data_IF_914444596379
#
_entry.id   IF_914444596379
#
_cell.length_a   1.000
_cell.length_b   1.000
_cell.length_c   1.000
_cell.angle_alpha   90.00
_cell.angle_beta   90.00
_cell.angle_gamma   90.00
#
_symmetry.space_group_name_H-M   'P 1'
#
loop_
_entity.id
_entity.type
_entity.pdbx_description
1 polymer ?
#
# COMPACT_ATOMS: atom_id res chain seq x y z
N UNK A 1 13.07 17.51 -20.20
CA UNK A 1 12.13 17.22 -19.42
C UNK A 1 12.54 16.77 -18.20
N UNK A 2 12.71 17.43 -17.14
CA UNK A 2 12.93 16.61 -16.01
C UNK A 2 11.49 15.84 -15.09
N UNK A 3 11.44 14.76 -15.42
CA UNK A 3 10.59 14.43 -15.02
C UNK A 3 10.40 13.76 -13.40
N UNK A 4 9.76 14.61 -12.54
CA UNK A 4 9.73 14.83 -11.26
C UNK A 4 9.10 13.80 -10.56
N UNK A 5 9.77 12.49 -9.85
CA UNK A 5 9.24 11.41 -9.87
C UNK A 5 8.60 11.65 -8.16
N UNK A 6 8.17 10.75 -7.37
CA UNK A 6 7.58 10.93 -6.35
C UNK A 6 8.92 11.73 -5.23
N UNK A 7 8.28 12.48 -4.77
CA UNK A 7 9.11 13.69 -4.27
C UNK A 7 9.00 13.51 -2.70
N UNK A 8 7.90 13.34 -2.24
CA UNK A 8 7.09 13.31 -0.88
C UNK A 8 8.25 12.01 -0.03
N UNK A 9 8.33 12.51 1.44
CA UNK A 9 8.81 10.87 2.44
C UNK A 9 8.59 9.89 2.18
N UNK A 10 9.18 9.05 2.19
CA UNK A 10 8.55 7.31 2.03
C UNK A 10 8.30 7.03 3.33
N UNK A 11 7.24 5.83 3.21
CA UNK A 11 6.65 5.55 3.84
C UNK A 11 7.38 4.40 4.72
N UNK A 12 7.24 3.82 5.66
CA UNK A 12 7.51 3.07 6.36
C UNK A 12 7.40 1.47 6.08
N UNK A 13 8.71 0.72 5.86
CA UNK A 13 8.40 -0.59 5.61
C UNK A 13 7.60 -1.80 6.62
N UNK A 14 6.73 -2.55 6.36
CA UNK A 14 5.93 -2.89 7.91
C UNK A 14 6.08 -4.69 7.20
N UNK A 15 6.04 -5.32 8.41
CA UNK A 15 6.43 -6.80 8.62
C UNK A 15 4.85 -7.32 8.01
N UNK A 16 4.98 -8.24 7.29
CA UNK A 16 3.24 -8.62 6.74
C UNK A 16 2.84 -9.52 7.28
N UNK A 17 4.12 -10.43 8.51
CA UNK A 17 3.64 -11.52 9.22
C UNK A 17 2.90 -10.64 10.52
N UNK A 18 3.67 -9.30 11.19
CA UNK A 18 3.15 -8.54 12.17
C UNK A 18 1.55 -7.93 11.56
N UNK A 19 1.22 -7.38 10.16
CA UNK A 19 0.19 -7.06 9.92
C UNK A 19 -0.80 -8.14 10.03
N UNK A 20 -1.15 -9.16 9.51
CA UNK A 20 -1.68 -10.67 10.13
C UNK A 20 -1.66 -10.75 11.30
N UNK A 21 -1.07 -11.07 12.24
CA UNK A 21 -0.83 -10.93 13.83
C UNK A 21 -1.77 -10.25 14.08
N UNK A 22 -2.20 -8.55 13.63
CA UNK A 22 -2.44 -7.74 14.15
C UNK A 22 -4.10 -7.32 13.62
N UNK A 23 -3.76 -8.10 12.31
CA UNK A 23 -5.54 -8.16 11.95
C UNK A 23 -6.12 -9.37 12.94
N UNK A 24 -5.68 -10.31 12.77
CA UNK A 24 -6.18 -11.59 13.72
C UNK A 24 -6.85 -11.14 15.18
N UNK A 25 -5.37 -10.51 15.79
CA UNK A 25 -5.41 -10.69 17.04
C UNK A 25 -6.56 -9.16 17.42
N UNK A 26 -6.81 -8.28 16.87
CA UNK A 26 -7.39 -7.13 16.81
C UNK A 26 -9.00 -7.33 16.21
N UNK A 27 -9.63 -8.21 15.85
CA UNK A 27 -10.72 -8.43 14.52
C UNK A 27 -10.94 -7.83 13.76
N UNK A 28 -9.84 -7.33 13.07
CA UNK A 28 -9.84 -6.74 11.68
C UNK A 28 -9.81 -5.09 12.13
N UNK A 29 -9.73 -4.68 13.11
CA UNK A 29 -9.54 -3.15 13.73
C UNK A 29 -8.47 -2.48 12.82
N UNK A 30 -7.53 -3.08 13.21
CA UNK A 30 -6.33 -3.20 12.40
C UNK A 30 -6.15 -2.97 11.49
N UNK A 31 -7.28 -3.29 10.27
CA UNK A 31 -7.37 -2.94 9.33
C UNK A 31 -7.36 -1.37 8.97
N UNK A 32 -8.10 -1.12 10.02
CA UNK A 32 -8.69 0.50 9.40
C UNK A 32 -8.03 1.39 9.99
N UNK A 33 -7.12 0.95 10.77
CA UNK A 33 -5.63 1.79 11.15
C UNK A 33 -4.23 1.72 10.30
N UNK A 34 -4.52 0.37 9.33
CA UNK A 34 -3.34 -0.02 8.74
C UNK A 34 -3.80 0.74 7.33
N UNK A 35 -5.17 0.83 6.61
CA UNK A 35 -5.88 1.59 5.28
C UNK A 35 -5.46 2.68 5.07
N UNK A 36 -5.80 3.73 6.27
CA UNK A 36 -5.65 5.17 6.95
C UNK A 36 -3.96 5.41 6.96
N UNK A 37 -2.83 4.52 7.11
CA UNK A 37 -1.94 4.67 7.36
C UNK A 37 -0.98 4.60 5.53
N UNK A 38 -1.83 3.55 5.20
CA UNK A 38 -1.12 3.45 3.55
C UNK A 38 -1.53 4.17 2.71
N UNK A 39 -3.04 4.88 3.08
CA UNK A 39 -3.66 5.87 2.18
C UNK A 39 -2.98 7.16 2.75
N UNK A 40 -2.28 7.74 3.72
CA UNK A 40 -1.71 8.69 4.23
C UNK A 40 -0.08 8.72 3.28
N UNK A 41 0.63 7.80 3.83
CA UNK A 41 2.02 7.08 3.06
C UNK A 41 2.34 7.65 1.57
N UNK A 42 1.24 7.11 1.23
CA UNK A 42 0.80 7.42 -0.81
C UNK A 42 0.88 8.17 -1.16
N UNK A 43 -0.38 9.50 -0.27
CA UNK A 43 -0.47 10.18 -0.74
C UNK A 43 0.75 11.78 -0.41
N UNK A 44 1.12 11.59 0.74
CA UNK A 44 2.17 12.37 1.08
C UNK A 44 3.84 11.68 0.22
N UNK A 45 3.74 10.72 -0.08
CA UNK A 45 5.22 10.47 -1.04
C UNK A 45 4.82 10.93 -2.06
N UNK A 46 3.35 10.99 -2.91
CA UNK A 46 2.87 11.00 -4.39
C UNK A 46 2.45 11.86 -4.88
N UNK A 47 2.00 12.63 -3.68
CA UNK A 47 1.36 13.96 -3.95
C UNK A 47 -0.23 14.28 -4.68
N UNK A 48 -0.44 12.83 -5.10
CA UNK A 48 -1.46 12.28 -5.82
C UNK A 48 -2.19 11.10 -4.74
N UNK A 49 -3.41 11.17 -4.44
CA UNK A 49 -3.82 9.50 -3.94
C UNK A 49 -4.90 10.51 -3.21
N UNK A 50 -5.92 9.12 -2.88
CA UNK A 50 -6.92 9.78 -1.92
C UNK A 50 -6.81 10.18 -0.59
N UNK A 51 -5.70 9.89 0.05
CA UNK A 51 -5.73 10.31 1.12
C UNK A 51 -6.15 9.82 2.84
N UNK A 52 -5.72 9.10 3.63
CA UNK A 52 -5.34 8.59 4.83
C UNK A 52 -7.03 8.36 5.25
N UNK A 53 -7.65 9.86 5.52
CA UNK A 53 -9.11 10.08 5.87
C UNK A 53 -9.89 9.67 4.68
N UNK A 54 -10.02 9.71 3.72
CA UNK A 54 -10.57 9.48 2.69
C UNK A 54 -10.68 7.93 2.25
N UNK A 55 -9.67 7.55 2.14
CA UNK A 55 -9.67 5.95 2.24
C UNK A 55 -10.43 5.10 3.07
N UNK A 56 -10.03 5.76 4.34
CA UNK A 56 -10.74 5.63 5.79
C UNK A 56 -12.14 5.40 5.71
N UNK A 57 -12.77 6.56 5.28
CA UNK A 57 -14.35 6.37 4.96
C UNK A 57 -14.77 5.90 4.01
N UNK A 58 -14.04 5.70 2.64
CA UNK A 58 -14.24 4.66 1.40
C UNK A 58 -14.55 2.86 2.48
N UNK A 59 -13.19 2.65 3.40
CA UNK A 59 -13.41 1.24 3.64
C UNK A 59 -14.70 0.80 4.57
N UNK A 60 -14.88 2.36 4.95
CA UNK A 60 -16.53 2.04 6.03
C UNK A 60 -17.44 1.66 5.43
N UNK A 61 -17.40 2.75 4.55
CA UNK A 61 -18.96 2.97 3.30
C UNK A 61 -18.97 2.22 2.33
N UNK A 62 -17.98 1.53 1.65
CA UNK A 62 -17.56 0.74 0.53
C UNK A 62 -16.38 -0.10 0.71
N UNK A 63 -16.47 -1.03 1.66
CA UNK A 63 -15.65 -2.20 1.96
C UNK A 63 -15.04 -2.68 0.72
N UNK A 64 -15.69 -3.33 -0.13
CA UNK A 64 -15.54 -4.08 -1.45
C UNK A 64 -14.88 -3.31 -2.54
N UNK A 65 -15.27 -1.39 -2.27
CA UNK A 65 -15.00 -1.03 -3.55
C UNK A 65 -13.15 -0.86 -2.94
N UNK A 66 -12.62 -0.25 -2.10
CA UNK A 66 -11.28 -0.32 -1.63
C UNK A 66 -10.27 -1.31 -1.38
N UNK A 67 -10.96 -2.73 -2.08
CA UNK A 67 -9.77 -3.45 -2.22
C UNK A 67 -9.08 -3.58 -3.80
N UNK A 68 -10.23 -2.60 -4.39
CA UNK A 68 -9.21 -2.06 -5.81
C UNK A 68 -8.64 -1.39 -5.81
N UNK A 69 -8.96 -0.22 -5.02
CA UNK A 69 -8.73 0.87 -4.67
C UNK A 69 -7.02 1.24 -4.33
N UNK A 70 -6.65 0.26 -2.95
CA UNK A 70 -5.32 0.51 -2.72
C UNK A 70 -4.36 -0.40 -3.66
N UNK A 71 -4.33 -1.28 -4.20
CA UNK A 71 -3.27 -2.39 -5.51
C UNK A 71 -3.19 -1.11 -6.60
N UNK A 72 -4.42 -0.37 -7.07
CA UNK A 72 -4.28 0.66 -8.30
C UNK A 72 -3.63 2.00 -7.99
N UNK A 73 -3.65 2.37 -6.14
CA UNK A 73 -2.94 3.47 -6.04
C UNK A 73 -1.42 3.06 -5.92
N UNK A 74 -1.26 2.10 -5.14
CA UNK A 74 0.28 1.68 -4.97
C UNK A 74 0.49 0.96 -6.92
N UNK A 75 -0.50 0.70 -7.78
CA UNK A 75 0.09 0.88 -8.89
C UNK A 75 0.40 1.80 -9.90
N UNK A 76 -0.10 3.20 -9.72
CA UNK A 76 0.23 4.49 -10.10
C UNK A 76 1.27 5.04 -9.24
N UNK A 77 1.66 4.63 -8.14
CA UNK A 77 2.93 4.85 -7.38
C UNK A 77 3.88 4.52 -7.86
N UNK A 78 3.84 2.89 -8.54
CA UNK A 78 4.84 2.59 -9.51
C UNK A 78 5.48 3.31 -10.40
N UNK A 79 3.88 3.45 -11.28
CA UNK A 79 4.14 4.42 -12.73
C UNK A 79 4.82 5.56 -12.69
N UNK A 80 4.95 6.49 -12.12
CA UNK A 80 4.85 7.53 -11.67
C UNK A 80 6.82 7.76 -11.38
N UNK A 81 7.35 6.50 -11.20
CA UNK A 81 8.85 6.19 -10.80
C UNK A 81 9.23 5.19 -11.79
N UNK A 82 8.34 5.36 -13.23
CA UNK A 82 8.95 4.23 -14.29
C UNK A 82 9.15 3.18 -13.84
N UNK A 83 8.47 2.54 -12.97
CA UNK A 83 8.58 1.15 -12.51
C UNK A 83 8.00 0.41 -12.92
N UNK A 84 7.77 -1.19 -13.08
CA UNK A 84 6.95 -2.08 -13.63
C UNK A 84 5.75 -2.11 -12.71
N UNK A 85 4.63 -1.78 -12.76
CA UNK A 85 3.29 -2.14 -11.99
C UNK A 85 3.14 -3.72 -11.59
N UNK A 86 3.21 -3.97 -10.35
CA UNK A 86 3.58 -5.27 -9.16
C UNK A 86 2.16 -5.86 -9.82
N UNK A 87 1.10 -5.23 -9.46
CA UNK A 87 0.10 -5.15 -9.31
C UNK A 87 -1.14 -4.27 -9.69
N UNK A 88 -2.14 -4.58 -10.60
CA UNK A 88 -3.20 -4.29 -11.31
C UNK A 88 -4.30 -4.41 -9.97
N UNK A 89 -5.25 -3.26 -10.35
CA UNK A 89 -6.43 -2.99 -9.47
C UNK A 89 -7.21 -4.34 -9.14
N UNK A 90 -7.26 -5.61 -10.48
CA UNK A 90 -7.92 -6.94 -10.25
C UNK A 90 -7.32 -7.95 -9.07
N UNK A 91 -6.08 -7.27 -8.36
CA UNK A 91 -6.21 -7.91 -6.95
C UNK A 91 -6.33 -7.99 -6.18
N UNK A 92 -7.59 -6.92 -6.11
CA UNK A 92 -9.09 -6.45 -5.02
C UNK A 92 -10.10 -7.65 -5.67
N UNK A 93 -9.86 -8.31 -6.68
CA UNK A 93 -11.01 -9.31 -6.77
C UNK A 93 -10.94 -10.53 -6.06
N UNK A 94 -9.33 -11.02 -5.36
CA UNK A 94 -9.20 -11.53 -4.60
C UNK A 94 -9.57 -11.21 -3.00
N UNK A 95 -10.08 -10.07 -2.86
CA UNK A 95 -10.98 -9.93 -1.53
C UNK A 95 -12.24 -10.33 -1.55
N UNK A 96 -12.96 -10.29 -2.65
CA UNK A 96 -14.07 -10.77 -2.81
C UNK A 96 -14.43 -12.11 -2.37
N UNK A 97 -13.83 -13.35 -2.71
CA UNK A 97 -14.21 -14.34 -1.91
C UNK A 97 -13.63 -14.37 -0.78
N UNK A 98 -12.57 -13.40 -0.67
CA UNK A 98 -11.64 -13.58 0.77
C UNK A 98 -12.63 -12.94 2.44
N UNK A 99 -13.77 -11.77 1.69
CA UNK A 99 -15.01 -11.48 2.73
C UNK A 99 -15.70 -12.96 3.15
N UNK A 100 -15.63 -14.12 2.60
CA UNK A 100 -16.27 -14.80 3.23
C UNK A 100 -15.20 -16.34 3.85
N UNK A 101 -13.65 -16.06 3.16
CA UNK A 101 -12.82 -16.71 3.80
C UNK A 101 -11.32 -15.98 3.98
N UNK A 102 -11.14 -16.36 5.30
CA UNK A 102 -9.90 -15.51 5.66
C UNK A 102 -8.65 -15.15 4.61
N UNK A 103 -8.31 -16.79 4.43
CA UNK A 103 -6.94 -17.43 3.30
C UNK A 103 -7.06 -16.19 2.34
N UNK A 104 -8.11 -16.06 1.24
CA UNK A 104 -7.71 -15.35 0.14
C UNK A 104 -7.45 -13.62 1.06
N UNK A 105 -8.69 -12.98 1.47
CA UNK A 105 -7.86 -11.96 2.37
C UNK A 105 -6.32 -11.64 2.95
N UNK A 106 -5.72 -12.59 3.20
CA UNK A 106 -4.21 -12.78 3.81
C UNK A 106 -3.14 -13.19 2.40
N UNK A 107 -3.81 -13.83 1.19
CA UNK A 107 -3.22 -13.49 0.38
C UNK A 107 -3.24 -12.36 -0.08
N UNK A 108 -4.14 -11.22 -0.39
CA UNK A 108 -4.47 -9.94 -0.90
C UNK A 108 -3.61 -8.91 -0.36
N UNK A 109 -3.64 -9.27 1.23
CA UNK A 109 -2.73 -8.46 2.22
C UNK A 109 -1.06 -8.88 1.80
N UNK A 110 -0.26 -10.38 2.05
CA UNK A 110 0.74 -10.07 1.61
C UNK A 110 1.44 -9.63 0.19
N UNK A 111 0.26 -9.03 -0.58
CA UNK A 111 0.35 -8.93 -2.06
C UNK A 111 0.97 -7.33 -2.03
N UNK A 112 -0.38 -6.65 -1.10
CA UNK A 112 0.18 -5.44 -1.64
C UNK A 112 0.88 -4.91 -0.72
N UNK A 113 1.14 -5.50 1.11
CA UNK A 113 2.12 -5.18 1.89
C UNK A 113 3.38 -5.71 1.34
N UNK A 114 3.88 -6.98 -0.12
CA UNK A 114 5.01 -6.83 0.00
C UNK A 114 5.16 -6.07 -1.57
N UNK A 115 4.26 -5.32 -2.07
CA UNK A 115 4.97 -4.35 -3.28
C UNK A 115 5.39 -3.17 -2.48
N UNK A 116 4.41 -2.56 -1.19
CA UNK A 116 4.61 -1.32 -0.75
C UNK A 116 6.14 -1.67 0.14
N UNK A 117 6.34 -2.56 0.83
CA UNK A 117 7.24 -3.04 1.64
C UNK A 117 8.72 -2.62 0.47
N UNK A 118 8.88 -3.64 -0.90
CA UNK A 118 9.82 -3.09 -2.03
C UNK A 118 9.86 -2.55 -2.21
N UNK A 119 8.93 -1.54 -2.77
CA UNK A 119 9.17 -0.02 -2.81
C UNK A 119 9.61 1.00 -2.00
N UNK A 120 9.59 0.83 -0.87
CA UNK A 120 9.87 1.46 0.52
C UNK A 120 11.30 0.93 0.84
N UNK A 121 11.81 -0.03 0.45
CA UNK A 121 13.23 -0.73 0.94
C UNK A 121 13.80 -0.21 -0.51
N UNK A 122 13.24 0.07 -1.66
CA UNK A 122 14.18 0.42 -2.53
C UNK A 122 14.75 1.83 -2.42
N UNK A 123 13.65 2.54 -1.96
CA UNK A 123 13.57 3.87 -1.83
C UNK A 123 14.95 4.24 -1.08
N UNK A 124 15.09 3.71 0.04
CA UNK A 124 15.62 3.69 1.34
C UNK A 124 16.96 3.38 0.86
N UNK A 125 17.01 2.52 0.60
CA UNK A 125 18.68 1.75 -0.43
C UNK A 125 19.15 2.81 -1.21
N UNK A 126 18.11 2.94 -2.17
CA UNK A 126 18.55 4.61 -3.07
C UNK A 126 19.12 5.50 -2.68
N UNK A 127 18.08 5.86 -1.46
CA UNK A 127 18.88 7.04 -0.27
C UNK A 127 20.00 6.98 0.44
N UNK A 128 20.46 5.82 1.05
CA UNK A 128 21.81 5.06 1.14
C UNK A 128 22.61 5.15 0.54
N UNK A 129 22.84 4.73 -0.82
CA UNK A 129 23.70 4.65 -1.83
C UNK A 129 24.36 6.09 -2.14
N UNK A 130 23.17 7.10 -2.21
CA UNK A 130 23.67 8.59 -2.36
C UNK A 130 24.22 9.59 -1.63
N UNK A 131 23.97 9.06 -0.21
CA UNK A 131 24.23 9.12 1.00
C UNK A 131 25.96 8.86 1.36
N UNK A 132 26.15 7.68 0.71
CA UNK A 132 27.78 7.45 1.26
C UNK A 132 29.03 8.26 0.04
N UNK A 133 29.66 8.56 1.35
CA UNK A 133 30.88 9.75 0.80
C UNK A 133 31.77 8.47 -0.41
N UNK A 134 32.30 9.26 -1.17
CA UNK A 134 32.94 8.69 -2.47
C UNK A 134 34.55 8.78 -2.14
#
# INVERSE_FOLDING_TARGET
MSTSGNTGPPGRPRGIGFGILMFIVTLHFYSWYWVFKTQEEIKQHTGEGLGGVLGLVIWILLNPVEAFVIPSEVGKMYEKDRQRRPMSGWTGLWLFPGGILIIPAIVWFVKVQGALNRYWEGKASAAAASAAPA
#
